data_IF_260511325705
#
_entry.id   IF_260511325705
#
_cell.length_a   1.000
_cell.length_b   1.000
_cell.length_c   1.000
_cell.angle_alpha   90.00
_cell.angle_beta   90.00
_cell.angle_gamma   90.00
#
_symmetry.space_group_name_H-M   'P 1'
#
loop_
_entity.id
_entity.type
_entity.pdbx_description
1 polymer ?
#
# COMPACT_ATOMS: atom_id res chain seq x y z
N UNK A 1 4.18 -26.67 4.15
CA UNK A 1 5.14 -25.94 2.71
C UNK A 1 3.82 -24.48 2.77
N UNK A 2 5.11 -23.65 2.47
CA UNK A 2 4.29 -22.12 1.39
C UNK A 2 4.41 -22.27 -0.12
N UNK A 3 3.11 -21.63 -0.78
CA UNK A 3 3.29 -21.05 -2.17
C UNK A 3 2.33 -20.00 -2.30
N UNK A 4 3.90 -19.16 -3.02
CA UNK A 4 3.48 -17.82 -3.27
C UNK A 4 2.94 -17.21 -4.91
N UNK A 5 1.72 -17.51 -5.20
CA UNK A 5 1.19 -17.16 -6.05
C UNK A 5 0.71 -15.95 -6.82
N UNK A 6 0.78 -15.27 -7.61
CA UNK A 6 0.24 -13.92 -8.39
C UNK A 6 -0.88 -13.77 -8.94
N UNK A 7 -1.58 -12.87 -9.28
CA UNK A 7 -2.57 -12.05 -10.28
C UNK A 7 -2.25 -11.09 -10.87
N UNK A 8 -1.76 -11.28 -11.79
CA UNK A 8 -1.40 -9.71 -12.81
C UNK A 8 -2.17 -8.95 -13.51
N UNK A 9 -2.47 -7.81 -12.57
CA UNK A 9 -3.70 -6.79 -13.18
C UNK A 9 -2.75 -5.58 -14.28
N UNK A 10 -3.76 -5.47 -15.59
CA UNK A 10 -3.31 -5.05 -15.77
C UNK A 10 -4.09 -3.80 -16.06
N UNK A 11 -3.86 -2.88 -15.62
CA UNK A 11 -4.93 -1.46 -14.90
C UNK A 11 -5.29 -0.79 -16.32
N UNK A 12 -4.38 -0.77 -17.07
CA UNK A 12 -5.04 0.10 -18.48
C UNK A 12 -6.33 -0.59 -19.11
N UNK A 13 -6.56 -2.03 -19.27
CA UNK A 13 -7.41 -2.75 -19.99
C UNK A 13 -8.48 -3.31 -18.68
N UNK A 14 -8.25 -3.11 -17.38
CA UNK A 14 -9.24 -3.79 -16.43
C UNK A 14 -9.05 -5.19 -16.61
N UNK A 15 -8.01 -6.15 -16.65
CA UNK A 15 -7.82 -7.38 -16.95
C UNK A 15 -7.01 -8.15 -16.17
N UNK A 16 -7.24 -9.28 -15.61
CA UNK A 16 -6.38 -9.83 -15.16
C UNK A 16 -5.48 -11.13 -15.80
N UNK A 17 -4.41 -11.27 -15.55
CA UNK A 17 -3.57 -12.33 -16.71
C UNK A 17 -4.11 -13.80 -15.86
N UNK A 18 -4.31 -14.75 -17.11
CA UNK A 18 -4.38 -16.60 -16.09
C UNK A 18 -3.57 -17.29 -17.65
N UNK A 19 -2.92 -18.39 -16.72
CA UNK A 19 -2.38 -19.01 -17.75
C UNK A 19 -2.74 -20.37 -17.36
N UNK A 20 -2.88 -21.88 -19.08
CA UNK A 20 -3.24 -22.94 -18.68
C UNK A 20 -2.06 -23.78 -18.92
N UNK A 21 -1.85 -24.42 -18.18
CA UNK A 21 -1.13 -25.86 -17.83
C UNK A 21 -0.55 -26.23 -18.94
N UNK A 22 0.30 -27.01 -19.65
CA UNK A 22 0.28 -28.10 -20.93
C UNK A 22 0.06 -29.22 -19.98
N UNK A 23 -0.28 -30.04 -21.24
CA UNK A 23 -0.75 -31.02 -21.62
C UNK A 23 -0.03 -32.06 -20.88
N UNK A 24 1.10 -31.97 -20.73
CA UNK A 24 2.47 -33.08 -20.23
C UNK A 24 2.85 -32.59 -19.07
N UNK A 25 2.41 -31.75 -18.42
CA UNK A 25 2.77 -31.50 -16.67
C UNK A 25 2.42 -32.85 -16.10
N UNK A 26 3.06 -33.44 -15.11
CA UNK A 26 3.11 -34.33 -14.02
C UNK A 26 1.65 -33.82 -13.29
N UNK A 27 1.53 -33.01 -12.64
CA UNK A 27 0.29 -32.21 -11.86
C UNK A 27 -0.58 -31.58 -12.18
N UNK A 28 -1.45 -31.46 -12.14
CA UNK A 28 -3.05 -30.59 -12.76
C UNK A 28 -2.59 -30.36 -14.36
N UNK A 29 -2.39 -31.32 -15.44
CA UNK A 29 -2.68 -30.92 -16.89
C UNK A 29 -3.80 -30.44 -16.95
N UNK A 30 -3.01 -29.66 -18.34
CA UNK A 30 -4.62 -29.08 -18.83
C UNK A 30 -5.51 -28.59 -18.05
N UNK A 31 -5.06 -27.60 -16.97
CA UNK A 31 -6.04 -26.91 -16.18
C UNK A 31 -5.58 -25.47 -16.21
N UNK A 32 -6.42 -24.27 -15.61
CA UNK A 32 -6.01 -23.01 -15.63
C UNK A 32 -5.53 -22.64 -14.15
N UNK A 33 -4.59 -21.74 -13.90
CA UNK A 33 -4.23 -21.70 -12.79
C UNK A 33 -3.23 -19.85 -12.60
N UNK A 34 -2.78 -19.88 -11.73
CA UNK A 34 -2.40 -18.08 -11.38
C UNK A 34 -0.61 -19.20 -10.69
N UNK A 35 0.01 -17.94 -11.96
CA UNK A 35 1.62 -18.21 -11.86
C UNK A 35 2.35 -18.55 -10.19
N UNK A 36 3.10 -19.25 -9.80
CA UNK A 36 3.81 -18.82 -8.82
C UNK A 36 4.83 -20.14 -8.51
N UNK A 37 4.62 -19.84 -7.31
CA UNK A 37 6.09 -21.24 -7.26
C UNK A 37 6.31 -20.96 -5.38
N UNK A 38 7.49 -22.45 -5.36
CA UNK A 38 7.60 -22.51 -4.07
C UNK A 38 8.03 -21.60 -2.97
N UNK A 39 7.91 -20.87 -1.89
CA UNK A 39 9.09 -19.96 -0.96
C UNK A 39 10.43 -21.18 -0.74
N UNK A 40 10.86 -20.42 -0.86
CA UNK A 40 12.59 -21.24 -0.59
C UNK A 40 13.32 -21.14 0.71
N UNK A 41 13.98 -21.99 1.30
CA UNK A 41 14.44 -21.68 2.15
C UNK A 41 15.51 -20.49 2.05
N UNK A 42 15.18 -19.05 3.50
CA UNK A 42 15.80 -18.37 3.78
C UNK A 42 15.40 -17.22 2.71
N UNK A 43 14.45 -17.45 1.73
CA UNK A 43 13.41 -16.64 0.87
C UNK A 43 12.35 -15.76 1.80
N UNK A 44 12.22 -14.79 1.50
CA UNK A 44 11.10 -14.06 2.08
C UNK A 44 9.75 -13.91 0.74
N UNK A 45 8.80 -13.36 1.16
CA UNK A 45 7.41 -13.49 0.34
C UNK A 45 8.02 -12.42 -0.85
N UNK A 46 8.42 -11.30 -0.40
CA UNK A 46 8.73 -10.52 -1.58
C UNK A 46 9.06 -10.93 -2.76
N UNK A 47 10.81 -11.46 -1.88
CA UNK A 47 11.69 -12.04 -2.84
C UNK A 47 11.11 -13.33 -3.58
N UNK A 48 10.19 -14.17 -3.19
CA UNK A 48 9.74 -15.46 -3.72
C UNK A 48 8.82 -14.36 -5.05
N UNK A 49 7.90 -13.73 -4.64
CA UNK A 49 6.83 -12.71 -6.05
C UNK A 49 7.80 -12.07 -6.46
N UNK A 50 8.85 -11.85 -6.71
CA UNK A 50 9.87 -10.97 -7.71
C UNK A 50 10.50 -12.46 -8.36
N UNK A 51 10.89 -13.32 -7.77
CA UNK A 51 11.70 -14.33 -8.66
C UNK A 51 10.60 -15.11 -9.41
N UNK A 52 9.48 -15.72 -8.90
CA UNK A 52 8.59 -16.23 -9.23
C UNK A 52 7.83 -15.21 -10.90
N UNK A 53 7.48 -13.87 -10.43
CA UNK A 53 7.25 -13.30 -11.27
C UNK A 53 8.12 -13.39 -12.61
N UNK A 54 9.21 -13.22 -12.32
CA UNK A 54 10.40 -12.92 -13.37
C UNK A 54 11.04 -14.37 -14.26
N UNK A 55 10.83 -15.44 -13.24
CA UNK A 55 11.05 -16.80 -14.00
C UNK A 55 9.67 -17.27 -14.70
N UNK A 56 8.20 -16.82 -14.41
CA UNK A 56 7.42 -17.15 -15.40
C UNK A 56 6.72 -16.56 -16.11
N UNK A 57 6.97 -15.07 -16.18
CA UNK A 57 6.68 -14.34 -17.63
C UNK A 57 7.76 -13.41 -17.87
N UNK A 58 8.76 -13.15 -17.51
CA UNK A 58 10.01 -12.41 -17.51
C UNK A 58 9.35 -10.79 -17.07
N UNK A 59 8.74 -10.61 -16.70
CA UNK A 59 8.37 -8.89 -16.24
C UNK A 59 8.97 -8.60 -15.02
N UNK A 60 8.69 -7.41 -14.69
CA UNK A 60 8.99 -6.73 -13.35
C UNK A 60 8.15 -6.55 -12.86
N UNK A 61 8.51 -6.54 -11.61
CA UNK A 61 7.22 -5.96 -10.45
C UNK A 61 7.04 -4.82 -10.14
N UNK A 62 5.92 -3.92 -10.37
CA UNK A 62 5.92 -2.72 -10.27
C UNK A 62 4.99 -2.45 -8.35
N UNK A 63 4.21 -3.18 -8.27
CA UNK A 63 3.32 -3.07 -7.21
C UNK A 63 2.77 -4.55 -6.82
N UNK A 64 2.51 -4.08 -5.62
CA UNK A 64 2.09 -5.39 -4.35
C UNK A 64 1.40 -4.82 -3.90
N UNK A 65 -0.49 -4.75 -4.61
CA UNK A 65 -1.70 -4.54 -4.01
C UNK A 65 -2.04 -5.19 -2.52
N UNK A 66 -1.82 -6.40 -2.48
CA UNK A 66 -2.09 -6.99 -1.59
C UNK A 66 -2.67 -8.77 -1.61
N UNK A 67 -2.89 -9.92 -0.56
CA UNK A 67 -3.29 -10.91 -0.84
C UNK A 67 -4.70 -10.55 -1.02
N UNK A 68 -4.95 -11.38 -1.82
CA UNK A 68 -6.52 -11.46 -2.62
C UNK A 68 -7.19 -13.52 -2.15
N UNK A 69 -6.76 -14.27 -1.42
CA UNK A 69 -6.98 -15.47 -1.51
C UNK A 69 -5.52 -16.56 -0.57
N UNK A 70 -6.18 -17.20 0.13
CA UNK A 70 -5.42 -17.70 0.97
C UNK A 70 -6.07 -19.02 1.47
N UNK A 71 -5.63 -20.51 0.64
CA UNK A 71 -6.41 -21.34 0.91
C UNK A 71 -5.54 -22.70 1.03
N UNK A 72 -5.76 -23.64 1.81
CA UNK A 72 -4.98 -25.10 2.36
C UNK A 72 -5.11 -26.05 1.20
N UNK A 73 -4.14 -26.95 0.53
CA UNK A 73 -4.37 -27.60 -0.41
C UNK A 73 -4.98 -28.89 0.72
N UNK A 74 -4.78 -29.89 -0.27
CA UNK A 74 -6.16 -31.35 -0.26
C UNK A 74 -5.59 -32.09 1.04
N UNK A 75 -3.80 -31.43 0.87
CA UNK A 75 -2.66 -32.13 2.12
C UNK A 75 -2.37 -32.25 3.27
N UNK A 76 -3.11 -30.53 3.30
CA UNK A 76 -3.37 -29.88 4.53
C UNK A 76 -2.23 -29.62 5.30
N UNK A 77 -1.46 -29.26 4.54
CA UNK A 77 0.05 -29.25 4.78
C UNK A 77 0.41 -27.96 4.04
N UNK A 78 0.27 -27.92 2.88
CA UNK A 78 0.72 -26.83 1.76
C UNK A 78 -0.34 -25.38 1.95
N UNK A 79 0.15 -24.03 2.42
CA UNK A 79 -0.86 -23.29 2.48
C UNK A 79 -0.36 -22.56 1.11
N UNK A 80 -1.12 -22.28 0.00
CA UNK A 80 -1.44 -21.19 -0.83
C UNK A 80 -1.93 -19.71 -0.60
N UNK A 81 -1.43 -18.71 -0.93
CA UNK A 81 -1.03 -17.44 -0.96
C UNK A 81 -1.20 -16.72 -1.90
N UNK A 82 -2.34 -15.76 -2.50
CA UNK A 82 -2.29 -15.14 -4.08
C UNK A 82 -2.50 -13.84 -3.74
N UNK A 83 -1.54 -12.85 -4.06
CA UNK A 83 -1.22 -11.56 -4.70
C UNK A 83 -2.06 -10.73 -5.62
N UNK A 84 -2.38 -10.16 -5.45
CA UNK A 84 -2.84 -8.58 -6.95
C UNK A 84 -1.64 -8.33 -6.92
N UNK A 85 -1.19 -8.09 -7.96
CA UNK A 85 0.01 -7.19 -8.65
C UNK A 85 -0.24 -6.51 -9.64
N UNK A 86 0.73 -5.61 -9.74
CA UNK A 86 1.11 -4.98 -10.91
C UNK A 86 2.30 -4.93 -11.58
N UNK A 87 2.40 -5.37 -13.12
CA UNK A 87 3.76 -5.58 -13.71
C UNK A 87 4.31 -4.98 -14.96
N UNK A 88 5.22 -4.72 -15.41
CA UNK A 88 6.00 -4.00 -16.77
C UNK A 88 6.96 -5.11 -17.32
N UNK A 89 7.25 -4.77 -18.70
CA UNK A 89 7.80 -5.38 -19.40
C UNK A 89 7.56 -6.27 -20.43
N UNK A 90 7.97 -7.00 -21.45
CA UNK A 90 7.56 -8.13 -22.24
C UNK A 90 7.59 -9.28 -21.39
N UNK A 91 5.94 -9.67 -21.76
CA UNK A 91 5.25 -11.15 -21.42
C UNK A 91 6.26 -12.18 -21.97
N UNK A 92 6.99 -12.81 -21.68
CA UNK A 92 7.31 -14.12 -21.90
C UNK A 92 7.47 -15.40 -20.92
N UNK A 93 6.28 -16.46 -21.70
CA UNK A 93 6.23 -17.50 -21.04
C UNK A 93 6.57 -19.01 -21.55
N UNK A 94 7.26 -19.93 -20.51
CA UNK A 94 7.65 -20.95 -20.91
C UNK A 94 7.08 -22.30 -21.77
N UNK A 95 6.74 -22.06 -23.00
CA UNK A 95 5.62 -22.77 -24.16
C UNK A 95 5.63 -24.16 -23.33
N UNK A 96 6.65 -25.15 -22.90
CA UNK A 96 7.16 -26.23 -22.26
C UNK A 96 6.06 -26.83 -21.37
N UNK A 97 6.05 -25.54 -20.26
CA UNK A 97 4.94 -25.68 -18.87
C UNK A 97 3.25 -24.42 -19.36
N UNK A 98 3.58 -23.98 -20.40
CA UNK A 98 2.25 -22.93 -20.11
C UNK A 98 1.61 -23.25 -22.21
N UNK A 99 0.43 -23.86 -21.62
CA UNK A 99 0.01 -23.94 -23.66
C UNK A 99 -1.06 -22.88 -23.37
N UNK A 100 -1.30 -22.16 -22.70
CA UNK A 100 -2.28 -21.10 -23.21
C UNK A 100 -2.12 -20.11 -22.03
N UNK A 101 -2.63 -18.66 -22.77
CA UNK A 101 -2.25 -17.43 -21.67
C UNK A 101 -3.70 -16.45 -21.90
N UNK A 102 -3.88 -16.01 -21.06
CA UNK A 102 -5.26 -15.07 -21.44
C UNK A 102 -5.11 -13.83 -20.75
N UNK A 103 -5.97 -12.53 -20.69
CA UNK A 103 -6.14 -11.45 -20.52
C UNK A 103 -7.62 -11.38 -20.50
N UNK A 104 -8.12 -11.51 -19.10
CA UNK A 104 -9.53 -11.83 -19.13
C UNK A 104 -10.21 -10.74 -18.14
N UNK A 105 -11.22 -10.54 -18.60
CA UNK A 105 -12.06 -9.65 -17.49
C UNK A 105 -13.26 -10.43 -17.18
N UNK A 106 -13.56 -10.07 -15.93
CA UNK A 106 -14.86 -10.78 -15.18
C UNK A 106 -15.73 -11.67 -15.65
N UNK A 107 -16.25 -11.19 -17.12
CA UNK A 107 -17.24 -12.20 -18.10
C UNK A 107 -16.68 -13.10 -18.27
N UNK A 108 -15.64 -13.06 -18.71
CA UNK A 108 -14.48 -14.68 -19.51
C UNK A 108 -14.03 -15.26 -18.01
N UNK A 109 -14.19 -14.78 -16.62
CA UNK A 109 -13.48 -15.59 -15.97
C UNK A 109 -15.05 -16.63 -15.45
N UNK A 110 -16.23 -16.23 -15.54
CA UNK A 110 -17.42 -17.08 -15.35
C UNK A 110 -17.42 -18.16 -16.24
N UNK A 111 -16.86 -17.68 -17.68
CA UNK A 111 -17.49 -18.96 -19.07
C UNK A 111 -15.91 -19.83 -18.85
N UNK A 112 -14.83 -19.23 -18.13
CA UNK A 112 -13.59 -20.27 -17.96
C UNK A 112 -14.21 -21.02 -17.17
N UNK A 113 -14.33 -20.83 -15.83
CA UNK A 113 -14.60 -21.82 -14.85
C UNK A 113 -16.15 -22.35 -14.60
N UNK A 114 -16.95 -22.47 -15.36
CA UNK A 114 -18.81 -22.49 -15.47
C UNK A 114 -18.94 -23.46 -15.01
N UNK A 115 -18.09 -24.70 -14.82
CA UNK A 115 -18.24 -26.19 -14.52
C UNK A 115 -17.60 -26.22 -13.83
N UNK A 116 -16.64 -25.36 -12.98
CA UNK A 116 -15.90 -25.41 -11.99
C UNK A 116 -15.14 -24.41 -11.40
N UNK A 117 -15.73 -24.06 -10.71
CA UNK A 117 -15.53 -22.41 -9.65
C UNK A 117 -13.91 -23.36 -8.20
N UNK A 118 -13.13 -23.77 -8.14
CA UNK A 118 -12.29 -23.63 -7.55
C UNK A 118 -11.57 -22.77 -6.18
N UNK A 119 -10.76 -23.08 -5.77
CA UNK A 119 -10.23 -22.06 -5.06
C UNK A 119 -9.32 -20.70 -6.25
N UNK A 120 -8.92 -21.51 -7.65
CA UNK A 120 -8.42 -20.19 -8.29
C UNK A 120 -9.38 -20.02 -9.22
N UNK A 121 -10.08 -20.32 -9.44
CA UNK A 121 -11.70 -18.95 -9.93
C UNK A 121 -11.77 -18.43 -8.67
N UNK A 122 -11.94 -18.39 -7.08
CA UNK A 122 -12.05 -17.54 -5.78
C UNK A 122 -11.18 -17.03 -6.06
N UNK A 123 -9.99 -17.27 -6.35
CA UNK A 123 -8.41 -16.01 -6.08
C UNK A 123 -8.90 -14.72 -7.14
N UNK A 124 -9.65 -15.32 -8.54
CA UNK A 124 -9.67 -13.93 -9.42
C UNK A 124 -11.02 -13.51 -8.99
N UNK A 125 -11.99 -14.02 -8.32
CA UNK A 125 -13.16 -13.18 -7.95
C UNK A 125 -13.00 -12.31 -7.09
N UNK A 126 -12.05 -12.92 -5.86
CA UNK A 126 -11.45 -11.74 -4.48
C UNK A 126 -11.24 -10.71 -5.74
N UNK A 127 -9.76 -11.16 -6.34
CA UNK A 127 -9.27 -9.92 -6.98
C UNK A 127 -10.55 -9.02 -8.02
N UNK A 128 -11.07 -9.56 -8.86
CA UNK A 128 -11.77 -8.46 -9.49
C UNK A 128 -13.01 -7.76 -8.26
N UNK A 129 -13.23 -8.20 -7.41
CA UNK A 129 -14.03 -7.85 -6.55
C UNK A 129 -13.67 -6.96 -5.85
N UNK A 130 -11.94 -6.63 -5.32
CA UNK A 130 -11.22 -5.73 -5.03
C UNK A 130 -11.49 -4.60 -5.85
N UNK A 131 -10.95 -5.14 -7.09
CA UNK A 131 -10.36 -3.99 -7.97
C UNK A 131 -12.09 -2.95 -8.26
N UNK A 132 -13.14 -3.80 -8.88
CA UNK A 132 -14.65 -3.41 -8.54
C UNK A 132 -14.77 -2.31 -7.65
N UNK A 133 -14.29 -2.31 -6.09
CA UNK A 133 -14.77 -1.83 -5.08
C UNK A 133 -14.42 -0.51 -4.81
N UNK A 134 -13.74 -0.01 -5.43
CA UNK A 134 -13.50 1.57 -5.79
C UNK A 134 -14.42 2.29 -6.13
N UNK A 135 -14.47 1.57 -7.51
CA UNK A 135 -15.76 1.98 -8.65
C UNK A 135 -17.15 2.23 -7.79
N UNK A 136 -17.14 1.41 -6.64
CA UNK A 136 -18.70 2.14 -5.58
C UNK A 136 -18.54 3.10 -4.67
N UNK A 137 -16.98 3.38 -4.64
CA UNK A 137 -16.73 4.90 -4.01
C UNK A 137 -16.45 5.99 -4.34
N UNK A 138 -15.38 5.89 -5.54
CA UNK A 138 -14.53 6.87 -5.95
C UNK A 138 -15.63 8.81 -6.31
N UNK A 139 -16.43 8.28 -6.91
CA UNK A 139 -17.22 8.94 -7.22
C UNK A 139 -17.22 10.21 -6.06
N UNK A 140 -18.22 9.44 -5.28
CA UNK A 140 -18.83 10.49 -3.81
C UNK A 140 -17.15 10.57 -3.21
N UNK A 141 -16.29 10.25 -3.28
CA UNK A 141 -14.86 10.76 -2.46
C UNK A 141 -14.75 11.60 -2.84
N UNK A 142 -14.78 11.83 -4.59
CA UNK A 142 -13.84 13.03 -5.12
C UNK A 142 -14.66 14.07 -5.04
N UNK A 143 -16.13 13.98 -5.07
CA UNK A 143 -17.23 14.96 -4.74
C UNK A 143 -16.99 15.49 -3.63
N UNK A 144 -16.38 15.01 -2.38
CA UNK A 144 -16.28 15.27 -1.20
C UNK A 144 -14.58 16.03 -0.46
N UNK A 145 -13.77 15.10 -0.96
CA UNK A 145 -12.44 15.03 -0.48
C UNK A 145 -12.17 16.43 -0.20
N UNK A 146 -11.76 17.48 -1.08
CA UNK A 146 -11.56 18.48 -1.10
C UNK A 146 -12.25 19.85 -0.34
N UNK A 147 -13.34 19.54 0.02
CA UNK A 147 -14.08 19.75 0.80
C UNK A 147 -13.79 19.54 2.83
N UNK A 148 -13.23 17.99 2.59
CA UNK A 148 -13.04 17.91 3.68
C UNK A 148 -11.79 17.97 4.00
N UNK A 149 -10.76 18.47 2.98
CA UNK A 149 -9.36 18.96 3.53
C UNK A 149 -9.50 20.44 3.58
N UNK A 150 -10.44 21.15 3.11
CA UNK A 150 -10.48 22.22 3.83
C UNK A 150 -11.33 22.76 4.93
N UNK A 151 -11.82 21.75 5.43
CA UNK A 151 -12.28 21.56 6.97
C UNK A 151 -11.46 21.34 7.78
N UNK A 152 -9.86 20.48 7.43
CA UNK A 152 -9.12 20.06 8.09
C UNK A 152 -8.18 20.85 8.42
N UNK A 153 -7.61 21.70 7.31
CA UNK A 153 -7.13 23.17 6.79
C UNK A 153 -7.71 24.11 7.76
N UNK A 154 -8.55 24.68 7.99
CA UNK A 154 -8.91 25.57 8.85
C UNK A 154 -9.35 24.88 10.51
N UNK A 155 -9.29 23.98 10.42
CA UNK A 155 -8.96 23.08 12.12
C UNK A 155 -7.67 23.48 12.49
N UNK A 156 -6.47 22.81 11.85
CA UNK A 156 -4.65 23.20 11.39
C UNK A 156 -4.35 24.62 11.88
N UNK A 157 -5.19 25.72 11.20
CA UNK A 157 -4.58 27.27 11.07
C UNK A 157 -4.64 27.45 12.51
N UNK A 158 -5.80 26.89 13.10
CA UNK A 158 -6.20 27.34 14.50
C UNK A 158 -5.21 27.06 15.75
N UNK A 159 -4.73 26.33 15.50
CA UNK A 159 -3.50 25.16 16.47
C UNK A 159 -2.06 25.79 16.06
N UNK A 160 -1.76 25.21 14.67
CA UNK A 160 -0.68 25.11 14.46
C UNK A 160 0.21 26.73 14.44
N UNK A 161 1.59 26.61 15.38
CA UNK A 161 2.18 27.54 15.48
C UNK A 161 1.64 28.68 16.09
N UNK A 162 0.16 28.72 16.95
CA UNK A 162 -0.33 29.44 17.71
C UNK A 162 -0.06 29.66 19.10
N UNK A 163 1.12 30.88 19.74
CA UNK A 163 2.18 30.42 20.52
C UNK A 163 1.12 31.12 21.96
N UNK A 164 -0.22 31.48 21.41
CA UNK A 164 -1.33 31.73 22.73
C UNK A 164 -1.88 30.36 23.52
N UNK A 165 -2.00 29.45 22.65
CA UNK A 165 -2.62 27.85 23.14
C UNK A 165 -1.72 27.18 23.60
N UNK A 166 -0.29 27.42 23.32
CA UNK A 166 0.78 26.67 23.92
C UNK A 166 1.10 27.48 25.14
N UNK A 167 0.41 28.62 25.89
CA UNK A 167 0.95 29.04 26.95
C UNK A 167 -0.38 28.35 27.96
N UNK A 168 -1.23 27.70 27.83
CA UNK A 168 -2.45 27.40 28.39
C UNK A 168 -1.50 25.56 28.72
N UNK A 169 -0.93 25.83 30.06
CA UNK A 169 -0.57 24.24 30.65
C UNK A 169 -2.03 24.17 31.32
N UNK A 170 -2.70 23.21 30.49
CA UNK A 170 -3.91 22.23 31.00
C UNK A 170 -3.35 21.07 31.02
N UNK A 171 -3.71 20.28 32.86
CA UNK A 171 -3.52 18.95 32.78
C UNK A 171 -3.45 17.85 31.85
N UNK A 172 -4.32 18.05 30.66
CA UNK A 172 -5.24 16.90 29.87
C UNK A 172 -5.12 17.15 28.33
N UNK A 173 -4.42 18.03 28.11
CA UNK A 173 -4.43 18.25 26.44
C UNK A 173 -3.91 18.62 25.77
N UNK A 174 -2.49 19.08 25.22
CA UNK A 174 -1.90 19.72 24.73
C UNK A 174 -2.37 20.18 23.59
N UNK A 175 -2.52 21.24 22.73
CA UNK A 175 -2.53 21.92 21.44
C UNK A 175 -2.95 20.87 20.15
N UNK A 176 -1.57 20.11 20.03
CA UNK A 176 -1.96 18.99 19.37
C UNK A 176 -2.90 17.68 19.62
N UNK A 177 -3.00 17.61 20.55
CA UNK A 177 -3.68 16.67 21.36
C UNK A 177 -5.35 17.02 21.00
N UNK A 178 -5.36 18.77 20.85
CA UNK A 178 -6.86 18.94 20.71
C UNK A 178 -7.22 19.46 19.34
N UNK A 179 -5.86 19.79 18.85
CA UNK A 179 -6.19 19.37 17.17
C UNK A 179 -6.65 18.13 16.54
N UNK A 180 -5.66 17.13 16.89
CA UNK A 180 -5.99 15.66 16.70
C UNK A 180 -7.56 15.35 16.70
N UNK A 181 -7.87 15.26 17.94
CA UNK A 181 -9.29 15.07 18.20
C UNK A 181 -10.57 15.98 17.27
N UNK A 182 -10.03 17.22 17.01
CA UNK A 182 -11.12 18.43 16.66
C UNK A 182 -11.17 18.03 15.01
N UNK A 183 -10.16 17.28 14.27
CA UNK A 183 -9.89 17.12 13.23
C UNK A 183 -10.73 15.51 12.79
N UNK A 184 -10.81 14.81 13.99
CA UNK A 184 -11.21 13.14 13.71
C UNK A 184 -12.25 13.26 13.61
N UNK A 185 -13.08 13.71 14.76
CA UNK A 185 -14.31 14.10 14.51
C UNK A 185 -15.26 14.89 13.77
N UNK A 186 -14.59 15.94 13.01
CA UNK A 186 -14.77 16.50 11.66
C UNK A 186 -15.08 15.12 10.68
N UNK A 187 -13.64 15.05 10.54
CA UNK A 187 -13.80 14.19 9.40
C UNK A 187 -14.65 13.09 9.26
N UNK A 188 -14.67 12.08 10.90
CA UNK A 188 -15.60 11.10 10.97
C UNK A 188 -16.98 11.46 10.91
N UNK A 189 -17.15 12.61 11.06
CA UNK A 189 -18.68 13.00 10.50
C UNK A 189 -19.03 13.57 9.54
N UNK A 190 -18.46 14.13 8.27
CA UNK A 190 -18.27 14.26 7.28
C UNK A 190 -18.42 12.72 6.64
N UNK A 191 -17.40 12.14 6.69
CA UNK A 191 -17.02 10.67 6.27
C UNK A 191 -18.37 9.37 6.39
N UNK A 192 -19.17 9.71 7.88
CA UNK A 192 -20.53 8.85 8.22
C UNK A 192 -21.57 9.86 7.38
N UNK A 193 -21.65 11.05 7.13
CA UNK A 193 -22.81 11.71 6.12
C UNK A 193 -23.01 10.84 5.03
N UNK A 194 -21.85 10.82 4.65
CA UNK A 194 -21.96 9.95 2.90
C UNK A 194 -21.81 8.34 2.79
N UNK A 195 -21.12 8.07 3.80
CA UNK A 195 -20.80 6.64 4.50
C UNK A 195 -21.24 5.66 5.30
N UNK A 196 -23.04 5.61 5.81
CA UNK A 196 -23.24 5.76 6.68
C UNK A 196 -23.08 4.66 7.47
N UNK A 197 -22.86 3.49 6.09
CA UNK A 197 -22.77 2.01 6.89
C UNK A 197 -21.35 2.06 7.09
N UNK A 198 -20.44 2.98 6.48
CA UNK A 198 -19.28 1.75 6.62
C UNK A 198 -18.38 2.09 8.42
N UNK A 199 -17.49 1.66 8.17
CA UNK A 199 -16.69 1.36 9.78
C UNK A 199 -15.84 2.73 9.57
N UNK A 200 -14.97 2.91 10.78
CA UNK A 200 -14.27 4.09 10.86
C UNK A 200 -13.45 4.22 12.08
N UNK A 201 -12.28 4.10 11.82
CA UNK A 201 -10.63 3.87 12.87
C UNK A 201 -9.98 5.07 12.48
N UNK A 202 -10.09 5.89 13.82
CA UNK A 202 -9.16 7.24 13.91
C UNK A 202 -7.91 6.32 15.46
N UNK A 203 -7.03 7.28 15.09
CA UNK A 203 -6.15 7.42 16.82
C UNK A 203 -6.64 7.37 17.80
N UNK A 204 -7.69 8.50 17.47
CA UNK A 204 -7.86 9.11 18.84
C UNK A 204 -9.18 8.37 19.24
N UNK A 205 -9.89 8.26 18.88
CA UNK A 205 -11.24 7.33 19.54
C UNK A 205 -11.65 6.17 18.80
N UNK A 206 -12.54 5.47 19.50
CA UNK A 206 -13.25 4.70 19.44
C UNK A 206 -14.38 4.35 18.80
N UNK A 207 -14.70 4.17 17.46
CA UNK A 207 -15.73 4.15 16.85
C UNK A 207 -16.72 2.65 17.11
N UNK A 208 -18.12 2.54 16.34
CA UNK A 208 -18.77 1.02 16.54
C UNK A 208 -18.23 0.87 15.32
N UNK A 209 -17.89 -0.66 15.25
CA UNK A 209 -17.17 -0.90 14.61
C UNK A 209 -18.52 -2.51 14.09
N UNK A 210 -18.85 -2.54 12.60
CA UNK A 210 -19.47 -3.56 12.08
C UNK A 210 -18.46 -4.43 11.55
N UNK A 211 -18.27 -6.00 12.10
CA UNK A 211 -17.94 -6.82 11.40
C UNK A 211 -18.27 -7.36 9.99
N UNK A 212 -19.49 -7.25 9.47
CA UNK A 212 -20.37 -7.58 8.61
C UNK A 212 -19.61 -6.73 7.53
N UNK A 213 -19.09 -5.79 7.55
CA UNK A 213 -19.02 -4.69 6.35
C UNK A 213 -17.71 -4.45 6.19
N UNK A 214 -17.42 -4.65 5.17
CA UNK A 214 -16.14 -4.97 4.36
C UNK A 214 -14.96 -3.69 4.17
N UNK A 215 -15.96 -2.37 3.98
CA UNK A 215 -15.17 -1.06 3.81
C UNK A 215 -15.04 -0.75 5.41
N UNK A 216 -14.10 -0.19 5.63
CA UNK A 216 -13.36 0.55 6.82
C UNK A 216 -12.68 2.27 6.49
N UNK A 217 -13.02 3.15 6.98
CA UNK A 217 -11.81 4.73 6.59
C UNK A 217 -11.28 4.34 7.87
N UNK A 218 -9.72 4.91 6.89
CA UNK A 218 -8.92 4.88 8.43
C UNK A 218 -8.20 5.85 7.99
N UNK A 219 -7.91 6.69 9.59
CA UNK A 219 -7.66 8.78 9.30
C UNK A 219 -6.90 8.68 10.60
N UNK A 220 -5.20 8.83 9.63
CA UNK A 220 -4.30 9.61 10.77
C UNK A 220 -4.99 11.13 10.70
N UNK A 221 -5.57 11.80 11.78
CA UNK A 221 -5.54 13.15 11.90
C UNK A 221 -4.37 14.47 11.21
N UNK A 222 -3.05 13.67 12.14
CA UNK A 222 -1.61 14.70 12.83
C UNK A 222 -0.94 13.62 12.18
N UNK A 223 -0.32 12.78 11.51
CA UNK A 223 0.57 11.99 11.29
C UNK A 223 2.13 13.10 11.44
N UNK A 224 2.93 12.97 12.02
CA UNK A 224 4.20 13.76 12.65
C UNK A 224 3.54 14.64 13.39
N UNK A 225 2.84 14.20 14.83
CA UNK A 225 2.14 15.11 15.72
C UNK A 225 3.55 15.80 16.39
N UNK A 226 4.94 14.98 16.35
CA UNK A 226 6.15 16.08 17.22
C UNK A 226 6.68 17.18 15.95
N UNK A 227 6.37 16.85 14.61
CA UNK A 227 6.56 17.85 14.07
C UNK A 227 5.68 18.84 13.78
N UNK A 228 4.40 18.86 13.77
CA UNK A 228 3.49 19.99 14.45
C UNK A 228 3.66 20.61 15.31
N UNK A 229 4.00 19.84 16.99
CA UNK A 229 4.05 20.68 18.08
C UNK A 229 5.53 21.95 18.26
N UNK A 230 6.64 21.22 16.94
CA UNK A 230 7.76 22.07 17.01
C UNK A 230 7.50 23.06 15.91
N UNK A 231 6.76 23.25 15.21
CA UNK A 231 5.98 24.23 13.98
C UNK A 231 6.66 23.56 12.59
N UNK A 232 7.49 22.35 12.53
CA UNK A 232 7.85 21.90 11.31
C UNK A 232 6.94 21.68 10.65
N UNK A 233 6.57 22.16 9.01
CA UNK A 233 5.76 21.50 8.09
C UNK A 233 5.86 20.54 7.56
N UNK A 234 5.70 19.76 7.73
CA UNK A 234 6.28 17.75 7.19
C UNK A 234 5.25 16.95 7.54
N UNK A 235 4.47 17.53 9.23
CA UNK A 235 3.11 16.97 9.40
C UNK A 235 1.84 16.51 8.34
N UNK A 236 1.31 15.69 8.51
CA UNK A 236 -0.09 15.71 7.28
C UNK A 236 -1.39 15.02 7.73
N UNK A 237 -2.04 15.20 7.10
CA UNK A 237 -3.61 14.17 7.38
C UNK A 237 -3.33 13.26 6.70
N UNK A 238 -3.55 12.10 6.95
CA UNK A 238 -3.26 10.78 5.92
C UNK A 238 -5.26 9.96 6.10
N UNK A 239 -5.76 9.71 5.27
CA UNK A 239 -7.38 9.51 4.94
C UNK A 239 -7.06 8.28 4.34
N UNK A 240 -7.37 7.18 4.57
CA UNK A 240 -7.40 5.75 3.73
C UNK A 240 -9.34 5.34 3.62
N UNK A 241 -9.06 4.98 2.45
CA UNK A 241 -10.48 3.72 2.57
C UNK A 241 -9.69 2.39 2.21
N UNK A 242 -10.14 1.27 2.89
CA UNK A 242 -10.03 -0.25 3.63
C UNK A 242 -10.98 -1.01 2.84
N UNK A 243 -10.30 -1.74 1.67
CA UNK A 243 -11.52 -2.91 1.53
C UNK A 243 -11.22 -4.21 1.41
N UNK A 244 -11.86 -5.09 2.72
CA UNK A 244 -11.03 -6.37 2.83
C UNK A 244 -9.66 -6.37 3.13
N UNK A 245 -9.00 -5.28 4.08
CA UNK A 245 -8.35 -5.38 4.47
C UNK A 245 -7.35 -4.65 3.39
N UNK A 246 -7.49 -4.66 2.06
CA UNK A 246 -6.59 -3.89 1.37
C UNK A 246 -7.11 -2.43 1.05
N UNK A 247 -6.04 -1.63 1.28
CA UNK A 247 -6.18 0.13 0.61
C UNK A 247 -6.81 0.39 -0.38
N UNK A 248 -8.37 0.93 -0.83
CA UNK A 248 -8.60 1.43 -2.11
C UNK A 248 -8.21 2.29 -2.46
N UNK A 249 -8.25 3.60 -1.78
CA UNK A 249 -7.90 4.96 -1.65
C UNK A 249 -6.93 5.58 -0.43
N UNK A 250 -6.26 6.43 -1.10
CA UNK A 250 -5.54 7.01 -0.06
C UNK A 250 -5.14 8.56 -0.55
N UNK A 251 -5.38 9.20 0.17
CA UNK A 251 -4.39 10.62 0.79
C UNK A 251 -3.65 10.94 2.09
N UNK A 252 -2.70 11.91 1.65
CA UNK A 252 -1.76 12.97 2.10
C UNK A 252 -1.95 13.94 1.89
N UNK A 253 -2.57 14.76 3.30
CA UNK A 253 -2.60 15.96 2.87
C UNK A 253 -1.33 17.28 3.73
N UNK A 254 -1.34 17.91 3.43
CA UNK A 254 -0.18 18.52 3.87
C UNK A 254 -1.17 19.99 4.13
N UNK A 255 -1.40 20.88 5.10
CA UNK A 255 -2.02 21.65 5.54
C UNK A 255 -1.54 23.11 5.30
N UNK A 256 -0.35 23.25 5.65
CA UNK A 256 0.45 24.48 5.61
C UNK A 256 0.76 25.07 4.24
N UNK A 257 1.30 23.40 3.12
CA UNK A 257 1.80 24.25 1.90
C UNK A 257 0.32 24.27 1.00
N UNK A 258 -0.41 23.43 1.91
CA UNK A 258 -2.06 22.61 0.67
C UNK A 258 -1.28 21.68 -0.05
N UNK A 259 -0.65 21.23 0.04
CA UNK A 259 -0.12 19.93 -1.05
C UNK A 259 -0.82 18.73 -0.72
N UNK A 260 -1.55 18.03 -1.60
CA UNK A 260 -2.23 16.77 -1.70
C UNK A 260 -2.08 15.73 -2.59
N UNK A 261 -1.74 14.66 -2.13
CA UNK A 261 -1.67 13.24 -2.74
C UNK A 261 -2.67 12.82 -2.98
N UNK A 262 -3.21 12.38 -3.94
CA UNK A 262 -4.50 11.06 -4.01
C UNK A 262 -4.56 10.31 -4.83
N UNK A 263 -5.06 9.28 -4.56
CA UNK A 263 -4.83 7.83 -5.43
C UNK A 263 -5.87 7.13 -5.23
N UNK A 264 -6.78 5.84 -6.23
CA UNK A 264 -6.66 4.61 -5.92
C UNK A 264 -6.60 4.19 -6.13
N UNK A 265 -6.67 1.91 -6.16
CA UNK A 265 -5.79 1.31 -6.24
C UNK A 265 -6.34 1.31 -7.58
N UNK A 266 -5.11 1.32 -8.62
CA UNK A 266 -4.48 1.15 -9.73
C UNK A 266 -4.87 2.04 -11.27
N UNK A 267 -5.25 3.46 -10.06
CA UNK A 267 -5.48 4.68 -11.12
C UNK A 267 -4.24 5.47 -10.65
N UNK A 268 -4.15 6.35 -11.85
CA UNK A 268 -3.16 7.37 -11.70
C UNK A 268 -2.91 8.04 -10.27
N UNK A 269 -1.69 9.12 -9.83
CA UNK A 269 -1.71 9.73 -8.90
C UNK A 269 -2.07 11.41 -9.23
N UNK A 270 -2.87 11.80 -8.27
CA UNK A 270 -3.58 12.98 -8.44
C UNK A 270 -2.35 14.17 -7.35
N UNK A 271 -1.81 14.94 -7.90
CA UNK A 271 -1.10 15.90 -7.09
C UNK A 271 -1.99 17.48 -6.99
N UNK A 272 -2.52 18.08 -5.86
CA UNK A 272 -3.17 19.10 -6.38
C UNK A 272 -4.16 19.76 -7.15
N UNK A 273 -4.69 18.49 -7.35
CA UNK A 273 -5.73 17.67 -8.36
C UNK A 273 -5.48 17.86 -9.91
N UNK A 274 -4.13 17.88 -10.13
CA UNK A 274 -4.01 17.33 -11.54
C UNK A 274 -3.22 15.86 -12.00
N UNK A 275 -3.73 15.27 -12.51
CA UNK A 275 -3.02 13.95 -12.99
C UNK A 275 -1.51 14.48 -13.34
N UNK A 276 -0.87 13.76 -11.89
CA UNK A 276 0.86 13.44 -12.31
C UNK A 276 1.44 12.06 -13.07
N UNK A 277 1.84 12.20 -14.25
CA UNK A 277 2.37 10.85 -14.50
C UNK A 277 4.00 11.13 -14.44
N UNK A 278 3.67 10.09 -13.93
CA UNK A 278 5.28 9.58 -12.77
C UNK A 278 6.18 8.94 -13.56
N UNK A 279 7.31 9.78 -14.16
CA UNK A 279 8.33 8.50 -15.22
C UNK A 279 9.30 8.06 -13.76
N UNK A 280 9.70 6.91 -14.73
CA UNK A 280 10.70 6.28 -13.58
C UNK A 280 12.04 7.19 -13.55
N UNK A 281 12.37 7.67 -12.57
CA UNK A 281 14.09 8.46 -12.63
C UNK A 281 14.82 7.13 -12.91
N UNK A 282 16.00 8.11 -14.31
CA UNK A 282 16.54 7.25 -14.16
C UNK A 282 17.97 6.76 -12.98
N UNK A 283 17.99 5.88 -12.21
CA UNK A 283 18.88 5.83 -11.15
C UNK A 283 20.63 6.47 -11.86
N UNK A 284 20.77 7.28 -11.70
CA UNK A 284 22.17 7.64 -11.84
C UNK A 284 22.19 8.28 -10.61
N UNK A 285 22.54 8.05 -9.52
CA UNK A 285 24.08 8.43 -8.21
C UNK A 285 23.38 10.08 -7.76
N UNK A 286 22.41 9.79 -6.70
CA UNK A 286 22.46 10.45 -5.29
C UNK A 286 21.41 9.70 -4.89
N UNK A 287 21.53 8.51 -4.09
CA UNK A 287 20.15 8.51 -3.11
C UNK A 287 19.84 8.72 -1.79
N UNK A 288 18.89 9.39 -2.32
CA UNK A 288 18.29 10.45 -0.65
C UNK A 288 17.19 9.41 -0.18
N UNK A 289 17.47 9.43 1.46
CA UNK A 289 16.56 8.91 2.02
C UNK A 289 16.11 8.92 3.48
N UNK A 290 15.21 9.05 3.89
CA UNK A 290 14.59 9.27 5.00
C UNK A 290 14.23 8.19 5.69
N UNK A 291 14.94 8.52 7.05
CA UNK A 291 14.89 7.14 8.00
C UNK A 291 14.41 7.84 9.60
N UNK A 292 13.59 7.00 10.52
CA UNK A 292 13.22 7.77 11.95
C UNK A 292 14.53 8.00 12.22
N UNK A 293 15.16 8.49 13.73
CA UNK A 293 15.47 8.74 14.67
C UNK A 293 16.38 7.39 14.87
N UNK A 294 17.77 7.27 15.04
CA UNK A 294 19.05 6.32 14.85
C UNK A 294 18.56 5.51 16.19
N UNK A 295 17.99 5.95 17.29
CA UNK A 295 17.69 5.50 18.38
C UNK A 295 16.37 4.93 18.52
N UNK A 296 15.43 4.54 17.36
CA UNK A 296 14.20 3.66 17.11
C UNK A 296 15.44 2.07 16.71
N UNK A 297 16.24 2.10 15.68
CA UNK A 297 16.74 0.99 15.12
C UNK A 297 17.65 -0.07 16.63
N UNK A 298 16.58 -0.65 17.28
CA UNK A 298 17.12 -1.45 18.58
C UNK A 298 17.66 -3.28 18.20
N UNK A 299 17.17 -3.55 17.23
CA UNK A 299 17.53 -5.06 16.97
C UNK A 299 18.58 -4.75 16.10
N UNK A 300 19.76 -6.22 16.03
CA UNK A 300 20.84 -6.54 15.47
C UNK A 300 19.97 -6.39 13.78
N UNK A 301 19.01 -7.10 13.69
CA UNK A 301 18.60 -6.79 11.75
C UNK A 301 18.15 -5.36 11.37
N UNK A 302 17.70 -4.55 12.14
CA UNK A 302 17.19 -3.21 11.94
C UNK A 302 18.15 -2.36 12.23
N UNK A 303 19.54 -2.63 13.07
CA UNK A 303 20.65 -1.75 12.68
C UNK A 303 21.44 -2.28 11.65
N UNK A 304 21.24 -3.44 11.45
CA UNK A 304 22.43 -4.04 9.85
C UNK A 304 21.95 -3.27 8.65
N UNK A 305 20.42 -3.20 9.08
CA UNK A 305 19.57 -2.35 7.62
C UNK A 305 20.03 -0.98 7.35
N UNK A 306 19.85 -0.24 8.96
CA UNK A 306 20.68 0.96 8.93
C UNK A 306 22.21 1.37 8.32
N UNK A 307 22.83 0.10 9.03
CA UNK A 307 24.05 0.44 8.34
C UNK A 307 24.32 0.32 6.53
N UNK A 308 23.37 -0.89 6.07
CA UNK A 308 23.23 -1.17 5.21
C UNK A 308 23.33 0.46 4.16
N UNK A 309 21.73 0.52 4.57
CA UNK A 309 21.15 1.88 4.28
C UNK A 309 22.21 3.28 3.71
N UNK A 310 23.34 3.85 5.31
CA UNK A 310 24.31 4.85 5.13
C UNK A 310 25.43 4.41 3.92
N UNK A 311 25.55 3.04 3.43
CA UNK A 311 26.67 2.65 2.29
C UNK A 311 26.00 3.01 1.11
N UNK A 312 24.90 2.88 0.70
CA UNK A 312 24.30 3.06 -0.32
C UNK A 312 23.97 4.75 -0.38
N UNK A 313 22.91 5.52 0.46
CA UNK A 313 22.53 6.59 0.76
C UNK A 313 23.87 7.69 0.53
N UNK A 314 23.22 8.80 -0.48
CA UNK A 314 24.11 9.64 -0.50
C UNK A 314 23.80 10.80 0.63
N UNK A 315 22.52 10.94 1.28
CA UNK A 315 22.04 11.78 2.27
C UNK A 315 21.42 10.90 3.10
N UNK A 316 21.06 10.67 4.63
CA UNK A 316 20.56 10.60 5.34
C UNK A 316 19.89 11.63 6.03
N UNK A 317 17.95 11.78 5.93
CA UNK A 317 16.99 12.65 6.31
C UNK A 317 16.59 12.07 7.55
N UNK A 318 16.61 12.79 8.81
CA UNK A 318 15.91 11.99 10.23
C UNK A 318 14.37 12.70 10.06
N UNK A 319 13.16 11.64 10.05
CA UNK A 319 12.09 11.98 10.52
C UNK A 319 11.21 12.97 9.14
N UNK A 320 10.73 12.03 8.31
CA UNK A 320 10.07 12.91 6.86
C UNK A 320 8.54 12.94 7.36
N UNK A 321 7.91 12.05 8.32
CA UNK A 321 6.30 12.01 8.67
C UNK A 321 5.74 11.49 7.10
N UNK A 322 4.97 11.66 7.09
CA UNK A 322 3.72 11.32 5.74
C UNK A 322 4.25 12.38 4.70
N UNK A 323 4.81 13.44 4.85
CA UNK A 323 5.15 14.25 3.62
C UNK A 323 6.69 13.74 2.88
N UNK A 324 7.56 12.86 3.53
CA UNK A 324 8.53 12.31 2.46
C UNK A 324 7.86 10.57 1.85
N UNK A 325 7.09 10.63 2.05
CA UNK A 325 6.35 9.55 1.09
C UNK A 325 5.25 10.32 0.23
N UNK A 326 4.83 11.38 -0.06
CA UNK A 326 4.66 12.20 -0.68
C UNK A 326 5.50 12.72 -1.62
N UNK A 327 6.84 12.92 -1.16
CA UNK A 327 7.61 12.81 -1.82
C UNK A 327 8.54 11.65 -2.92
N UNK A 328 8.58 10.71 -1.93
CA UNK A 328 8.92 9.28 -2.22
C UNK A 328 7.98 8.89 -4.04
N UNK A 329 6.32 9.39 -3.90
CA UNK A 329 5.82 9.03 -4.92
C UNK A 329 5.95 9.98 -6.12
N UNK A 330 6.59 11.58 -5.76
CA UNK A 330 7.15 11.87 -7.28
C UNK A 330 8.32 11.98 -7.50
N UNK A 331 9.39 11.34 -6.61
CA UNK A 331 10.53 11.07 -7.22
C UNK A 331 11.63 11.49 -6.82
N UNK A 332 11.04 12.50 -5.73
CA UNK A 332 12.27 13.65 -4.80
C UNK A 332 12.94 12.43 -3.47
N UNK A 333 12.64 11.57 -3.36
CA UNK A 333 13.13 10.27 -2.28
C UNK A 333 13.22 9.31 -2.86
N UNK A 334 14.03 8.40 -2.56
CA UNK A 334 14.33 6.93 -3.15
C UNK A 334 13.99 6.15 -2.19
N UNK A 335 14.52 6.06 -0.99
CA UNK A 335 13.73 4.99 -0.01
C UNK A 335 13.55 5.84 1.37
N UNK A 336 12.65 5.55 1.59
CA UNK A 336 11.88 5.51 3.13
C UNK A 336 12.44 4.27 4.18
N UNK A 337 12.35 4.21 5.01
CA UNK A 337 12.21 3.00 6.02
C UNK A 337 11.41 3.85 7.39
N UNK A 338 10.55 2.99 7.80
CA UNK A 338 10.26 3.43 9.31
C UNK A 338 9.57 1.90 9.65
N UNK A 339 9.70 2.31 11.26
CA UNK A 339 9.11 1.48 11.99
C UNK A 339 7.94 1.59 13.38
N UNK A 340 7.95 0.59 13.79
CA UNK A 340 6.69 0.49 15.00
C UNK A 340 5.66 1.37 14.02
N UNK A 341 4.93 1.15 13.15
CA UNK A 341 3.95 1.88 12.39
C UNK A 341 2.71 0.98 12.56
N UNK A 342 1.57 1.98 13.36
CA UNK A 342 -0.37 1.23 13.16
C UNK A 342 -1.00 1.42 11.71
N UNK A 343 -2.17 1.00 11.78
CA UNK A 343 -2.60 1.04 10.30
C UNK A 343 -2.85 2.24 9.89
N UNK A 344 -3.04 3.03 10.29
CA UNK A 344 -3.46 4.99 10.43
C UNK A 344 -2.51 5.66 9.91
N UNK A 345 -0.74 5.03 10.21
CA UNK A 345 0.16 5.83 9.71
C UNK A 345 0.73 5.51 8.39
N UNK A 346 0.24 4.14 7.67
CA UNK A 346 0.93 3.03 6.55
C UNK A 346 -0.80 3.13 5.30
N UNK A 347 -1.62 3.17 5.89
CA UNK A 347 -3.07 2.64 4.96
C UNK A 347 -3.25 3.65 3.77
N UNK A 348 -2.98 4.83 3.92
CA UNK A 348 -3.32 6.26 3.34
C UNK A 348 -1.80 5.98 1.97
N UNK A 349 -1.03 5.95 2.51
CA UNK A 349 0.21 5.59 1.81
C UNK A 349 0.63 4.81 0.55
N UNK A 350 -0.21 3.44 1.22
CA UNK A 350 0.05 2.44 0.27
C UNK A 350 -0.78 2.82 -1.34
N UNK A 351 -2.19 3.39 -1.45
CA UNK A 351 -2.47 3.46 -2.86
C UNK A 351 -1.68 5.03 -3.27
N UNK A 352 -0.77 5.93 -2.79
CA UNK A 352 -0.46 6.50 -3.11
C UNK A 352 1.14 6.12 -3.63
N UNK A 353 1.58 5.16 -3.07
CA UNK A 353 2.98 4.30 -3.45
C UNK A 353 2.75 3.84 -4.42
N UNK A 354 1.81 3.17 -4.79
CA UNK A 354 1.19 2.09 -5.82
C UNK A 354 0.99 2.89 -7.04
N UNK A 355 0.30 4.07 -7.35
CA UNK A 355 -0.16 4.86 -8.44
C UNK A 355 1.34 5.68 -8.82
N UNK A 356 2.50 5.21 -8.26
CA UNK A 356 3.64 6.11 -7.97
C UNK A 356 5.02 4.77 -9.02
N UNK A 357 4.30 3.53 -8.85
CA UNK A 357 5.29 2.23 -9.32
C UNK A 357 6.34 2.39 -7.91
N UNK A 358 5.82 2.91 -6.64
CA UNK A 358 6.78 2.26 -5.48
C UNK A 358 6.62 0.67 -4.93
N UNK A 359 7.60 0.09 -4.43
CA UNK A 359 7.04 -1.14 -3.85
C UNK A 359 7.42 -0.76 -2.16
N UNK A 360 6.47 -1.12 -1.68
CA UNK A 360 6.70 -1.39 -0.05
C UNK A 360 6.49 -2.79 0.44
N UNK A 361 7.27 -2.92 1.62
CA UNK A 361 7.35 -4.12 2.71
C UNK A 361 7.55 -4.11 4.05
N UNK A 362 7.25 -5.16 4.63
CA UNK A 362 8.19 -5.10 6.35
C UNK A 362 9.35 -5.24 6.10
N UNK A 363 10.27 -5.07 6.78
CA UNK A 363 11.15 -5.39 7.31
C UNK A 363 11.67 -6.89 7.11
N UNK A 364 10.92 -7.66 7.05
CA UNK A 364 11.03 -9.08 7.45
C UNK A 364 10.53 -9.69 5.52
N UNK A 365 10.05 -8.41 4.45
CA UNK A 365 10.32 -9.04 3.08
C UNK A 365 8.71 -9.57 3.41
N UNK A 366 7.60 -9.17 3.82
CA UNK A 366 6.43 -9.48 4.38
C UNK A 366 5.62 -8.39 3.10
N UNK A 367 4.34 -8.44 2.08
CA UNK A 367 3.60 -7.59 1.92
C UNK A 367 2.79 -6.71 2.63
N UNK A 368 2.76 -5.82 2.90
CA UNK A 368 1.59 -4.85 3.65
C UNK A 368 0.43 -5.35 4.07
N UNK A 369 -0.10 -5.75 4.86
CA UNK A 369 -2.03 -6.16 4.87
C UNK A 369 -2.24 -5.61 6.05
N UNK A 370 -3.38 -4.78 5.96
CA UNK A 370 -4.00 -3.97 7.43
C UNK A 370 -4.47 -4.97 8.13
N UNK A 371 -3.92 -5.37 9.36
CA UNK A 371 -4.42 -6.61 10.17
C UNK A 371 -3.59 -6.52 11.72
N UNK A 372 -4.13 -5.60 11.73
CA UNK A 372 -4.29 -4.71 13.18
C UNK A 372 -3.20 -4.74 14.39
N UNK A 373 -1.64 -4.99 13.59
CA UNK A 373 -1.00 -5.30 14.41
C UNK A 373 0.73 -4.23 13.70
N UNK A 374 1.44 -3.22 14.43
CA UNK A 374 2.56 -2.33 14.33
C UNK A 374 3.27 -3.49 13.31
N UNK A 375 3.28 -2.68 12.14
CA UNK A 375 4.49 -3.21 11.24
C UNK A 375 5.86 -1.75 11.11
N UNK A 376 7.08 -2.44 10.43
CA UNK A 376 8.22 -1.95 9.92
C UNK A 376 7.35 -1.39 8.41
N UNK A 377 7.86 -0.60 7.68
CA UNK A 377 7.97 -0.39 6.14
C UNK A 377 8.91 -0.17 5.87
N UNK A 378 9.64 -0.30 4.93
CA UNK A 378 10.38 0.12 3.96
C UNK A 378 10.04 0.24 2.01
N UNK A 379 9.79 1.24 1.76
CA UNK A 379 9.78 1.54 0.51
C UNK A 379 10.23 2.29 0.17
N UNK A 380 10.35 2.16 -1.80
CA UNK A 380 11.05 2.49 -2.30
C UNK A 380 10.82 2.36 -3.94
N UNK A 381 11.27 3.07 -5.34
CA UNK A 381 10.78 3.02 -6.20
C UNK A 381 10.76 1.77 -6.97
N UNK A 382 10.20 1.17 -7.28
CA UNK A 382 9.63 -0.39 -8.06
C UNK A 382 11.12 -0.83 -9.16
N UNK A 383 11.64 -0.18 -9.61
CA UNK A 383 12.93 -0.57 -10.66
C UNK A 383 14.47 -0.30 -9.75
N UNK A 384 14.05 -0.16 -8.50
CA UNK A 384 15.79 -0.07 -7.72
C UNK A 384 15.53 -1.43 -6.89
N UNK A 385 14.40 -2.07 -6.98
CA UNK A 385 14.36 -3.50 -6.26
C UNK A 385 15.50 -4.34 -6.35
N UNK A 386 15.91 -4.80 -7.22
CA UNK A 386 17.04 -5.51 -7.28
C UNK A 386 18.62 -4.98 -6.67
N UNK A 387 18.38 -3.79 -6.57
CA UNK A 387 20.28 -3.13 -6.35
C UNK A 387 19.63 -3.00 -4.76
N UNK A 388 18.34 -2.49 -4.17
CA UNK A 388 17.92 -2.29 -2.50
C UNK A 388 17.63 -3.34 -1.89
N UNK A 389 17.37 -4.49 -2.50
CA UNK A 389 16.35 -5.99 -1.30
C UNK A 389 17.66 -6.30 -1.08
N UNK A 390 18.91 -6.09 -1.24
CA UNK A 390 20.15 -6.26 -0.20
C UNK A 390 20.06 -5.93 1.00
N UNK A 391 19.54 -4.63 1.22
CA UNK A 391 19.41 -3.69 2.73
C UNK A 391 18.84 -4.39 3.50
N UNK A 392 17.80 -5.55 3.23
CA UNK A 392 17.09 -6.57 4.16
C UNK A 392 17.36 -7.55 4.33
N UNK A 393 18.40 -7.64 4.32
CA UNK A 393 19.36 -9.08 4.12
C UNK A 393 20.47 -8.85 5.17
#
# INVERSE_FOLDING_TARGET
MKIIDFIIFNETNNTLYIQKRSKDRRIFPDQWETPGGHLEEGETIVECLFRELKEETNLSLTCIYGKVNEFIWSDKKTINSVYLISAEGNLEVEREKVSEYLWINKFQLEEIFLNNKNDIYQSFSNAFELIESKKKVKQKVMDNIFIWLDGVKNITEKYFKNIDLEKTNKPDGSPVSIADKEIESFLHLEIKKKFPSHNYIGEENEYNYDSSNFFKWIVDPIDGTRSFIVGRPTFGTLISLVYKNIPIFGCIYQPVTNEKWIAFLGDPLYYNSNRVNISTPNINKDIESFVPAPEVFKSKKEINVFENLKKISKRISYNGDCYAYGLLSMGFVDIIIEQELHEYDYSALLPILNASKSLYFSLDGVPIDISNSSTSLIAFKAHSFLQLIELVK
#
